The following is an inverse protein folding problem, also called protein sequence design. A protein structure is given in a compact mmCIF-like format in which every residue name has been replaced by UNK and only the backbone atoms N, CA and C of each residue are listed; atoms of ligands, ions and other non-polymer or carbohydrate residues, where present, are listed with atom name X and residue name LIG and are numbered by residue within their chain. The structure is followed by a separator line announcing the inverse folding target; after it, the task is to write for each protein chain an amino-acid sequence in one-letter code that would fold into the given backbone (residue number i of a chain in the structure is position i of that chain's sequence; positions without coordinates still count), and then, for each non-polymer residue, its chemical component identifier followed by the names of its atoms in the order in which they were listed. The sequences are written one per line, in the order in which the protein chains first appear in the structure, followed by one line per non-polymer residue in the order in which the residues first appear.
data_IF_399038442262
#
_entry.id   IF_399038442262
#
_cell.length_a   1.000
_cell.length_b   1.000
_cell.length_c   1.000
_cell.angle_alpha   90.00
_cell.angle_beta   90.00
_cell.angle_gamma   90.00
#
_symmetry.space_group_name_H-M   'P 1'
#
loop_
_entity.id
_entity.type
_entity.pdbx_description
1 polymer ?
#
# COMPACT_ATOMS: atom_id res chain seq x y z
N UNK A 1 25.67 8.83 8.41
CA UNK A 1 25.04 7.89 9.14
C UNK A 1 25.70 7.63 10.53
N UNK A 2 24.81 8.59 11.45
CA UNK A 2 24.32 8.77 12.70
C UNK A 2 23.73 7.56 13.39
N UNK A 3 24.67 6.83 14.09
CA UNK A 3 24.03 5.67 15.20
C UNK A 3 24.21 6.31 16.47
N UNK A 4 23.07 6.74 17.06
CA UNK A 4 22.70 7.05 18.29
C UNK A 4 22.82 6.05 18.76
N UNK A 5 23.48 5.64 19.90
CA UNK A 5 22.56 5.11 21.26
C UNK A 5 22.29 5.65 22.03
N UNK A 6 21.31 4.79 22.44
CA UNK A 6 20.20 5.29 23.81
C UNK A 6 21.20 5.31 25.30
N UNK A 7 21.28 6.25 25.38
CA UNK A 7 22.07 6.42 26.93
C UNK A 7 20.51 5.78 27.70
N UNK A 8 21.02 5.01 28.89
CA UNK A 8 20.33 4.96 30.23
C UNK A 8 20.35 5.82 31.44
N UNK A 9 19.16 6.01 31.40
CA UNK A 9 18.54 6.41 32.89
C UNK A 9 17.32 5.50 33.39
N UNK A 10 16.88 5.57 34.74
CA UNK A 10 16.31 4.70 35.18
C UNK A 10 14.80 5.55 35.65
N UNK A 11 13.58 4.53 35.81
CA UNK A 11 12.48 4.08 36.89
C UNK A 11 11.68 5.49 36.58
N UNK A 12 10.06 4.90 35.61
CA UNK A 12 8.87 4.72 36.39
C UNK A 12 7.93 3.88 35.46
N UNK A 13 7.56 3.36 36.50
CA UNK A 13 6.44 2.30 36.22
C UNK A 13 5.39 2.88 35.51
N UNK A 14 5.58 2.53 34.68
CA UNK A 14 3.80 2.59 33.35
C UNK A 14 3.91 1.32 32.33
N UNK A 15 3.00 0.57 32.60
CA UNK A 15 3.21 -0.29 31.44
C UNK A 15 3.32 -0.56 29.79
N UNK A 16 4.67 -0.66 29.65
CA UNK A 16 5.35 -0.01 28.29
C UNK A 16 4.56 -1.52 27.49
N UNK A 17 3.99 -0.58 26.58
CA UNK A 17 3.14 -1.69 25.88
C UNK A 17 4.83 -2.41 24.95
N UNK A 18 4.90 -3.65 25.01
CA UNK A 18 6.25 -4.30 24.90
C UNK A 18 6.16 -3.97 23.03
N UNK A 19 7.17 -3.25 22.52
CA UNK A 19 7.48 -3.42 21.39
C UNK A 19 7.61 -4.51 20.55
N UNK A 20 6.88 -5.45 20.62
CA UNK A 20 7.52 -6.79 20.02
C UNK A 20 8.28 -6.35 18.60
N UNK A 21 9.01 -6.34 18.16
CA UNK A 21 9.40 -7.18 17.07
C UNK A 21 8.58 -7.84 16.66
N UNK A 22 7.56 -7.47 15.38
CA UNK A 22 7.04 -8.52 14.45
C UNK A 22 7.31 -8.17 13.28
N UNK A 23 7.97 -9.05 13.10
CA UNK A 23 8.59 -9.07 11.00
C UNK A 23 7.66 -10.24 10.89
N UNK A 24 6.56 -9.90 10.28
CA UNK A 24 5.82 -10.90 9.54
C UNK A 24 5.65 -10.87 7.81
N UNK A 25 5.94 -12.36 7.55
CA UNK A 25 5.98 -12.40 5.50
C UNK A 25 5.08 -13.46 5.54
N UNK A 26 3.99 -12.97 4.79
CA UNK A 26 3.31 -14.59 4.07
C UNK A 26 3.44 -14.37 2.98
N UNK A 27 3.26 -15.59 2.34
CA UNK A 27 3.66 -16.69 1.17
C UNK A 27 2.47 -17.71 1.23
N UNK A 28 1.98 -18.57 -0.35
CA UNK A 28 0.94 -18.32 -1.00
C UNK A 28 1.25 -19.91 -0.68
N UNK A 29 0.18 -20.85 -1.41
CA UNK A 29 -1.01 -20.55 -2.17
C UNK A 29 -2.18 -21.07 -1.74
N UNK A 30 -4.04 -20.47 -1.71
CA UNK A 30 -4.79 -21.82 -2.04
C UNK A 30 -4.86 -22.33 -3.57
N UNK A 31 -5.23 -23.30 -3.53
CA UNK A 31 -5.02 -24.34 -5.14
C UNK A 31 -6.44 -24.19 -5.69
N UNK A 32 -7.58 -23.21 -5.67
CA UNK A 32 -9.11 -22.82 -6.01
C UNK A 32 -8.72 -21.41 -6.13
N UNK A 33 -9.53 -21.26 -7.56
CA UNK A 33 -9.67 -19.51 -7.60
C UNK A 33 -11.10 -19.80 -6.70
N UNK A 34 -11.47 -18.44 -6.26
CA UNK A 34 -12.93 -18.15 -5.56
C UNK A 34 -13.12 -16.62 -5.83
N UNK A 35 -14.38 -16.06 -6.04
CA UNK A 35 -15.01 -15.04 -6.23
C UNK A 35 -15.09 -14.37 -4.90
N UNK A 36 -15.04 -13.09 -4.67
CA UNK A 36 -14.60 -11.84 -4.02
C UNK A 36 -16.16 -11.86 -2.88
N UNK A 37 -17.27 -12.92 -3.14
CA UNK A 37 -18.83 -12.62 -2.44
C UNK A 37 -18.58 -13.37 -1.42
N UNK A 38 -18.23 -14.04 -0.36
CA UNK A 38 -18.06 -15.10 0.66
C UNK A 38 -17.96 -14.06 1.71
N UNK A 39 -17.50 -12.92 2.11
CA UNK A 39 -16.72 -12.36 3.15
C UNK A 39 -18.11 -11.45 3.79
N UNK A 40 -19.05 -11.37 2.94
CA UNK A 40 -19.91 -10.43 3.80
C UNK A 40 -21.31 -11.00 4.83
N UNK A 41 -21.10 -12.02 4.86
CA UNK A 41 -21.69 -12.68 6.10
C UNK A 41 -22.35 -12.70 7.41
N UNK A 42 -20.91 -11.82 7.80
CA UNK A 42 -20.72 -11.51 8.99
C UNK A 42 -21.44 -10.29 9.92
N UNK A 43 -21.64 -9.34 9.00
CA UNK A 43 -22.16 -8.18 9.04
C UNK A 43 -24.28 -8.45 9.13
N UNK A 44 -24.23 -9.39 10.49
CA UNK A 44 -25.80 -9.22 10.51
C UNK A 44 -25.55 -8.09 12.24
N UNK A 45 -26.01 -7.56 12.48
CA UNK A 45 -26.83 -6.87 13.52
C UNK A 45 -28.26 -7.69 13.69
N UNK A 46 -28.32 -8.78 14.73
CA UNK A 46 -29.80 -9.49 15.00
C UNK A 46 -30.09 -9.00 16.53
N UNK A 47 -30.82 -8.82 16.92
CA UNK A 47 -31.05 -8.91 18.48
C UNK A 47 -31.84 -10.50 18.68
N UNK A 48 -30.86 -11.46 19.68
CA UNK A 48 -31.96 -12.44 19.98
C UNK A 48 -32.20 -13.46 19.35
N UNK A 49 -31.93 -14.57 20.12
CA UNK A 49 -32.88 -15.88 19.45
C UNK A 49 -31.77 -16.54 19.59
N UNK A 50 -31.98 -17.85 20.46
CA UNK A 50 -31.52 -19.20 20.82
C UNK A 50 -31.27 -20.24 19.71
N UNK A 51 -30.88 -21.53 20.19
CA UNK A 51 -30.67 -22.95 19.59
C UNK A 51 -30.10 -22.76 18.08
N UNK A 52 -29.53 -23.90 17.57
CA UNK A 52 -29.02 -25.12 18.25
C UNK A 52 -28.04 -26.21 17.18
N UNK A 53 -27.51 -27.13 18.37
CA UNK A 53 -26.59 -28.00 17.97
C UNK A 53 -26.58 -29.20 17.19
N UNK A 54 -25.41 -29.06 16.15
CA UNK A 54 -25.27 -30.71 15.94
C UNK A 54 -23.71 -31.11 15.78
N UNK A 55 -23.55 -31.88 16.81
CA UNK A 55 -22.24 -32.54 16.61
C UNK A 55 -22.34 -33.92 15.51
N UNK A 56 -20.98 -34.11 15.25
CA UNK A 56 -20.54 -35.54 14.52
C UNK A 56 -18.86 -35.61 14.30
N UNK A 57 -18.32 -36.84 13.76
CA UNK A 57 -16.87 -36.52 14.66
C UNK A 57 -15.97 -37.23 13.04
N UNK A 58 -14.32 -37.12 13.48
CA UNK A 58 -13.48 -37.61 13.06
C UNK A 58 -12.47 -36.99 12.96
N UNK A 59 -11.13 -37.36 13.75
CA UNK A 59 -9.86 -36.75 13.54
C UNK A 59 -9.02 -37.18 12.79
N UNK A 60 -7.89 -36.07 12.70
CA UNK A 60 -6.84 -36.00 11.57
C UNK A 60 -5.50 -35.95 12.16
N UNK A 61 -4.86 -36.27 13.21
CA UNK A 61 -3.30 -35.95 13.81
C UNK A 61 -2.65 -34.41 12.93
N UNK A 62 -2.02 -33.67 13.72
CA UNK A 62 -0.97 -32.67 13.24
C UNK A 62 0.34 -33.39 12.68
N UNK A 63 0.89 -32.44 12.28
CA UNK A 63 2.62 -32.86 11.54
C UNK A 63 2.80 -31.79 10.55
N UNK A 64 3.75 -30.73 10.43
CA UNK A 64 4.61 -30.58 11.28
C UNK A 64 5.47 -31.34 9.99
N UNK A 65 6.53 -30.66 9.00
CA UNK A 65 7.12 -30.30 8.31
C UNK A 65 7.00 -30.36 6.73
N UNK A 66 7.41 -28.74 6.50
CA UNK A 66 7.52 -28.60 5.10
C UNK A 66 8.95 -28.67 4.64
N UNK A 67 9.45 -29.77 4.12
CA UNK A 67 10.49 -30.45 3.41
C UNK A 67 10.82 -29.15 2.32
N UNK A 68 12.29 -28.50 2.55
CA UNK A 68 13.22 -28.19 1.44
C UNK A 68 13.12 -28.60 0.26
N UNK A 69 11.37 -28.90 -0.78
CA UNK A 69 12.58 -28.85 -2.02
C UNK A 69 11.80 -27.15 -3.13
N UNK A 70 12.46 -27.14 -4.57
CA UNK A 70 12.51 -26.12 -4.97
C UNK A 70 11.03 -25.84 -5.32
N UNK A 71 11.07 -24.28 -4.56
CA UNK A 71 9.48 -23.41 -4.41
C UNK A 71 8.63 -24.00 -3.46
N UNK A 72 9.67 -23.84 -2.33
CA UNK A 72 9.45 -24.12 -0.79
C UNK A 72 9.15 -22.92 -0.48
N UNK A 73 8.32 -22.49 0.58
CA UNK A 73 8.55 -21.49 1.29
C UNK A 73 10.08 -20.89 1.99
N UNK A 74 10.93 -21.67 2.53
CA UNK A 74 12.53 -21.59 2.87
C UNK A 74 13.23 -21.35 1.88
N UNK A 75 13.24 -21.68 0.92
CA UNK A 75 13.70 -21.26 -0.79
C UNK A 75 13.46 -20.12 -1.53
N UNK A 76 12.22 -19.70 -1.19
CA UNK A 76 11.28 -18.15 -1.41
C UNK A 76 12.70 -17.55 -0.72
N UNK A 77 12.11 -17.60 0.90
CA UNK A 77 12.84 -16.36 1.61
C UNK A 77 14.51 -16.35 1.66
N UNK A 78 14.81 -17.69 0.98
CA UNK A 78 16.57 -18.07 0.33
C UNK A 78 16.99 -16.99 -0.50
N UNK A 79 16.35 -17.07 -2.02
CA UNK A 79 15.87 -16.18 -3.06
C UNK A 79 15.70 -14.75 -2.74
N UNK A 80 15.20 -14.44 -1.92
CA UNK A 80 14.78 -12.62 -1.20
C UNK A 80 16.23 -12.86 -0.61
N UNK A 81 16.77 -13.30 0.33
CA UNK A 81 17.90 -12.71 1.14
C UNK A 81 18.95 -12.52 0.09
N UNK A 82 19.28 -13.99 -0.77
CA UNK A 82 20.34 -13.79 -1.52
C UNK A 82 20.09 -12.49 -3.24
N UNK A 83 19.05 -12.26 -3.14
CA UNK A 83 18.48 -10.97 -3.83
C UNK A 83 18.92 -10.00 -3.04
N UNK A 84 19.01 -10.33 -2.52
CA UNK A 84 19.31 -8.39 -1.33
C UNK A 84 20.79 -8.32 -1.48
N UNK A 85 21.81 -9.44 -0.34
CA UNK A 85 22.78 -9.64 -0.83
C UNK A 85 23.55 -9.38 -2.12
N UNK A 86 23.27 -9.54 -3.24
CA UNK A 86 23.28 -9.27 -5.06
C UNK A 86 23.28 -8.07 -4.91
N UNK A 87 21.96 -7.39 -4.39
CA UNK A 87 21.63 -6.20 -4.63
C UNK A 87 22.72 -4.79 -3.92
N UNK A 88 23.01 -5.61 -2.83
CA UNK A 88 24.25 -4.99 -2.15
C UNK A 88 25.52 -4.66 -2.66
N UNK A 89 25.62 -6.05 -2.95
CA UNK A 89 27.01 -5.87 -3.49
C UNK A 89 26.95 -5.28 -4.96
N UNK A 90 26.19 -5.56 -5.26
CA UNK A 90 25.84 -4.25 -7.01
C UNK A 90 25.89 -2.49 -6.58
N UNK A 91 25.86 -2.22 -5.50
CA UNK A 91 25.29 -0.51 -5.11
C UNK A 91 26.65 -0.44 -4.13
N UNK A 92 27.34 -1.54 -3.07
CA UNK A 92 28.13 -1.37 -2.58
C UNK A 92 29.49 -0.53 -3.11
N UNK A 93 29.75 0.44 -2.55
CA UNK A 93 31.11 1.86 -2.73
C UNK A 93 30.99 2.51 -4.10
N UNK A 94 29.67 2.46 -4.79
CA UNK A 94 29.06 3.34 -5.72
C UNK A 94 28.18 4.44 -4.47
N UNK A 95 28.97 5.66 -5.27
CA UNK A 95 28.37 7.10 -4.39
C UNK A 95 26.59 6.73 -5.04
N UNK A 96 26.50 7.44 -4.11
CA UNK A 96 24.43 7.49 -4.24
C UNK A 96 24.32 8.60 -5.03
N UNK A 97 24.49 7.47 -6.58
CA UNK A 97 23.96 8.72 -7.53
C UNK A 97 22.59 8.55 -7.87
N UNK A 98 21.84 9.93 -8.13
CA UNK A 98 20.48 9.59 -9.00
C UNK A 98 20.61 8.91 -10.60
N UNK A 99 19.50 8.37 -10.50
CA UNK A 99 19.43 7.74 -11.92
C UNK A 99 19.94 9.28 -12.91
N UNK A 100 20.44 8.95 -14.47
CA UNK A 100 20.78 10.57 -14.89
C UNK A 100 19.70 11.55 -15.63
N UNK A 101 18.73 10.64 -15.65
CA UNK A 101 17.34 11.49 -16.38
C UNK A 101 16.77 12.42 -14.94
N UNK A 102 16.93 11.76 -13.74
CA UNK A 102 16.70 12.19 -12.82
C UNK A 102 16.98 13.66 -12.02
N UNK A 103 18.51 13.36 -12.23
CA UNK A 103 19.36 14.39 -12.08
C UNK A 103 19.58 15.88 -13.09
N UNK A 104 18.86 15.10 -13.85
CA UNK A 104 19.19 15.84 -14.91
C UNK A 104 17.79 16.88 -14.92
N UNK A 105 16.72 16.12 -14.98
CA UNK A 105 15.30 16.95 -14.23
C UNK A 105 15.27 18.04 -13.37
N UNK A 106 16.07 17.49 -11.89
CA UNK A 106 15.88 18.53 -10.91
C UNK A 106 16.76 19.47 -11.42
N UNK A 107 18.02 19.46 -12.25
CA UNK A 107 18.69 20.78 -12.67
C UNK A 107 18.38 22.08 -12.52
N UNK A 108 16.94 22.33 -13.47
CA UNK A 108 15.93 23.46 -13.55
C UNK A 108 14.57 23.45 -13.63
N UNK A 109 13.99 22.91 -12.06
CA UNK A 109 12.88 23.01 -11.82
C UNK A 109 12.28 23.94 -12.19
N UNK A 110 10.65 23.77 -12.82
CA UNK A 110 9.70 25.21 -13.12
C UNK A 110 8.26 24.02 -11.91
N UNK A 111 8.11 25.84 -11.50
CA UNK A 111 6.87 25.90 -10.47
C UNK A 111 5.63 26.66 -10.91
N UNK A 112 4.72 25.99 -10.63
CA UNK A 112 2.98 26.48 -11.27
C UNK A 112 2.15 26.29 -9.72
N UNK A 113 1.99 27.89 -9.62
CA UNK A 113 0.33 27.91 -8.41
C UNK A 113 -0.70 27.71 -8.99
N UNK A 114 -1.21 26.43 -8.23
CA UNK A 114 -2.73 26.46 -9.02
C UNK A 114 -3.52 26.78 -7.57
N UNK A 115 -5.01 27.47 -7.92
CA UNK A 115 -5.41 28.17 -7.12
C UNK A 115 -6.84 27.93 -7.37
N UNK A 116 -7.79 27.49 -7.07
CA UNK A 116 -9.60 27.28 -7.10
C UNK A 116 -9.92 28.65 -7.14
N UNK A 117 -8.94 29.35 -6.16
CA UNK A 117 -9.61 30.91 -6.35
C UNK A 117 -9.14 32.16 -7.03
N UNK A 118 -8.60 31.63 -8.46
CA UNK A 118 -7.75 31.92 -9.10
C UNK A 118 -6.54 33.17 -9.29
N UNK A 119 -6.01 32.95 -7.96
CA UNK A 119 -4.68 33.91 -7.32
C UNK A 119 -3.31 33.21 -7.57
N UNK A 120 -3.68 31.96 -8.32
CA UNK A 120 -2.69 31.41 -9.17
C UNK A 120 -2.46 31.51 -10.60
N UNK A 121 -1.12 30.94 -11.29
CA UNK A 121 -1.22 30.51 -12.27
C UNK A 121 -2.23 30.31 -13.05
N UNK A 122 -2.60 28.88 -12.58
CA UNK A 122 -3.96 27.68 -13.13
C UNK A 122 -5.10 28.12 -11.94
N UNK A 123 -6.24 27.90 -12.42
CA UNK A 123 -7.36 27.68 -11.73
C UNK A 123 -7.46 26.32 -11.17
N UNK A 124 -7.16 25.42 -12.09
CA UNK A 124 -7.36 24.01 -12.35
C UNK A 124 -6.33 23.16 -12.35
N UNK A 125 -6.31 22.07 -12.00
CA UNK A 125 -5.25 21.23 -11.64
C UNK A 125 -5.09 19.98 -13.40
N UNK A 126 -6.05 20.13 -14.05
CA UNK A 126 -5.91 19.68 -14.89
C UNK A 126 -5.34 20.62 -16.26
N UNK A 127 -5.76 22.10 -15.68
CA UNK A 127 -4.76 23.01 -16.73
C UNK A 127 -3.40 23.17 -16.89
N UNK A 128 -3.02 22.95 -15.27
CA UNK A 128 -1.41 23.12 -15.06
C UNK A 128 -0.71 21.80 -15.41
N UNK A 129 -1.58 20.48 -15.39
CA UNK A 129 -0.95 19.27 -16.19
C UNK A 129 -0.86 19.70 -17.57
N UNK A 130 -2.03 19.79 -18.03
CA UNK A 130 -1.99 20.30 -19.60
C UNK A 130 -0.83 21.34 -20.24
N UNK A 131 -0.19 22.07 -19.45
CA UNK A 131 0.80 23.18 -19.55
C UNK A 131 2.02 22.23 -19.68
N UNK A 132 1.98 21.27 -18.73
CA UNK A 132 3.52 20.44 -18.95
C UNK A 132 3.73 19.83 -20.61
N UNK A 133 4.75 19.94 -20.98
CA UNK A 133 5.21 19.53 -22.23
C UNK A 133 4.68 18.06 -22.15
N UNK A 134 4.59 17.48 -23.67
CA UNK A 134 4.92 15.71 -23.57
C UNK A 134 6.20 15.96 -23.90
N UNK A 135 6.54 14.58 -23.21
CA UNK A 135 7.90 13.86 -23.22
C UNK A 135 8.98 14.82 -22.52
N UNK A 136 8.20 15.59 -21.38
CA UNK A 136 8.44 16.57 -20.53
C UNK A 136 10.14 16.03 -19.56
N UNK A 137 11.11 16.48 -19.46
CA UNK A 137 12.51 16.46 -19.34
C UNK A 137 12.90 16.87 -17.75
N UNK A 138 12.01 17.65 -17.06
CA UNK A 138 12.58 19.00 -16.26
C UNK A 138 11.42 18.84 -15.28
N UNK A 139 12.03 18.80 -13.99
CA UNK A 139 10.94 18.46 -12.77
C UNK A 139 9.62 19.71 -12.41
N UNK A 140 8.37 19.47 -13.09
CA UNK A 140 7.37 20.59 -13.09
C UNK A 140 6.85 20.48 -11.89
N UNK A 141 6.50 21.28 -10.72
CA UNK A 141 6.06 21.19 -9.17
C UNK A 141 4.75 22.25 -9.37
N UNK A 142 3.99 21.70 -9.38
CA UNK A 142 2.43 22.00 -9.15
C UNK A 142 2.18 22.35 -7.66
N UNK A 143 2.42 23.75 -7.19
CA UNK A 143 2.02 23.85 -5.95
C UNK A 143 0.78 24.18 -5.80
N UNK A 144 -0.08 23.41 -4.64
CA UNK A 144 -1.81 22.92 -5.14
C UNK A 144 -1.76 24.30 -3.67
N UNK A 145 -2.55 25.49 -3.90
CA UNK A 145 -3.19 25.99 -3.03
C UNK A 145 -4.35 25.17 -1.97
N UNK A 146 -4.97 25.24 -0.66
CA UNK A 146 -5.69 24.82 0.12
C UNK A 146 -6.77 25.37 -0.96
N UNK A 147 -7.90 24.05 -1.00
CA UNK A 147 -9.53 23.94 -1.36
C UNK A 147 -9.59 22.47 -2.21
N UNK A 148 -10.68 22.21 -2.71
CA UNK A 148 -11.58 21.38 -3.23
C UNK A 148 -11.40 21.58 -4.19
N UNK A 149 -10.87 20.54 -5.29
CA UNK A 149 -10.48 19.94 -6.44
C UNK A 149 -11.25 18.69 -7.07
N UNK A 150 -12.71 19.21 -7.66
CA UNK A 150 -13.47 18.37 -8.13
C UNK A 150 -13.05 17.78 -9.29
N UNK A 151 -12.02 17.29 -9.62
CA UNK A 151 -11.08 17.04 -10.76
C UNK A 151 -10.87 15.20 -11.01
N UNK A 152 -11.33 15.02 -11.91
CA UNK A 152 -10.48 13.43 -12.42
C UNK A 152 -9.65 13.43 -13.38
N UNK A 153 -8.53 12.93 -12.15
CA UNK A 153 -6.87 13.58 -13.32
C UNK A 153 -6.53 12.11 -13.79
N UNK A 154 -5.80 12.20 -14.75
CA UNK A 154 -4.83 11.28 -15.34
C UNK A 154 -3.58 12.39 -15.35
N UNK A 155 -2.54 11.47 -14.94
CA UNK A 155 -0.98 12.43 -14.93
C UNK A 155 -0.13 11.02 -16.58
N UNK A 156 -0.18 11.56 -17.16
CA UNK A 156 0.41 10.57 -18.56
C UNK A 156 1.37 9.76 -18.54
N UNK A 157 1.47 8.90 -19.32
CA UNK A 157 3.33 8.64 -18.77
C UNK A 157 3.97 9.25 -19.93
N UNK A 158 3.55 10.18 -20.42
CA UNK A 158 4.35 11.33 -21.32
C UNK A 158 4.61 12.01 -20.90
N UNK A 159 4.41 12.79 -19.83
CA UNK A 159 4.96 13.63 -18.97
C UNK A 159 5.08 13.34 -17.27
N UNK A 160 6.61 12.54 -17.39
CA UNK A 160 7.19 12.32 -16.25
C UNK A 160 7.85 13.63 -15.42
N UNK A 161 8.20 13.19 -13.96
CA UNK A 161 9.13 14.10 -13.07
C UNK A 161 7.90 15.39 -13.37
N UNK A 162 6.60 15.11 -12.56
CA UNK A 162 5.72 16.27 -12.30
C UNK A 162 5.38 15.68 -10.91
N UNK A 163 5.27 16.90 -9.74
CA UNK A 163 5.48 17.10 -8.91
C UNK A 163 4.00 17.59 -8.16
N UNK A 164 3.09 16.92 -7.50
CA UNK A 164 2.19 17.84 -6.31
C UNK A 164 2.79 18.07 -5.18
N UNK A 165 2.92 19.70 -4.24
CA UNK A 165 2.60 19.71 -3.39
C UNK A 165 1.83 20.68 -2.50
N UNK A 166 1.30 20.37 -1.58
CA UNK A 166 0.33 21.32 -0.94
C UNK A 166 0.46 21.15 0.36
N UNK A 167 0.41 22.22 1.14
CA UNK A 167 0.39 22.64 2.90
C UNK A 167 0.15 21.56 3.60
N UNK A 168 1.00 20.69 4.19
CA UNK A 168 0.52 19.72 5.37
C UNK A 168 -0.69 20.23 6.36
N UNK A 169 -0.76 21.12 6.70
CA UNK A 169 -1.62 21.76 7.59
C UNK A 169 -2.68 21.81 7.10
N UNK A 170 -2.96 22.43 5.89
CA UNK A 170 -3.73 22.72 5.25
C UNK A 170 -4.09 22.40 3.61
N UNK A 171 -3.92 20.47 4.04
CA UNK A 171 -3.67 20.13 2.38
C UNK A 171 -4.99 20.25 1.04
N UNK A 172 -4.73 20.96 0.11
CA UNK A 172 -5.54 20.36 -0.72
C UNK A 172 -6.16 18.84 -1.26
N UNK A 173 -7.41 18.94 -1.55
CA UNK A 173 -8.40 17.81 -1.63
C UNK A 173 -8.90 17.52 -2.95
N UNK A 174 -8.18 16.53 -3.82
CA UNK A 174 -8.43 15.98 -5.16
C UNK A 174 -9.43 15.40 -4.95
N UNK A 175 -10.78 14.74 -5.43
CA UNK A 175 -11.90 14.40 -4.97
C UNK A 175 -13.08 14.00 -6.43
N UNK A 176 -13.31 13.08 -6.77
CA UNK A 176 -14.52 12.54 -7.97
C UNK A 176 -15.05 11.93 -6.80
N UNK A 177 -15.99 10.45 -7.54
CA UNK A 177 -17.01 9.69 -7.28
C UNK A 177 -17.67 8.67 -8.05
N UNK A 178 -16.57 8.06 -8.83
CA UNK A 178 -16.54 7.08 -9.80
C UNK A 178 -16.62 5.75 -8.84
N UNK A 179 -17.26 4.65 -9.14
CA UNK A 179 -16.91 3.53 -9.26
C UNK A 179 -17.24 2.48 -10.16
N UNK A 180 -16.67 1.64 -10.21
CA UNK A 180 -16.68 0.64 -11.03
C UNK A 180 -18.16 0.11 -11.99
N UNK A 181 -19.04 0.26 -11.55
CA UNK A 181 -20.41 0.44 -11.79
C UNK A 181 -20.65 1.65 -12.64
N UNK A 182 -19.65 2.74 -12.47
CA UNK A 182 -20.49 3.90 -13.08
C UNK A 182 -20.42 4.09 -14.16
N UNK A 183 -21.30 4.03 -15.32
CA UNK A 183 -20.82 3.69 -16.65
C UNK A 183 -20.27 4.90 -17.54
N UNK A 184 -19.19 4.75 -18.55
CA UNK A 184 -18.44 5.29 -19.04
C UNK A 184 -19.48 6.33 -20.09
N UNK A 185 -18.56 6.86 -21.22
CA UNK A 185 -19.06 7.98 -21.91
C UNK A 185 -19.79 6.59 -23.39
N UNK A 186 -19.27 5.19 -23.39
CA UNK A 186 -20.13 4.16 -23.82
C UNK A 186 -20.99 3.67 -23.67
N UNK A 187 -21.73 3.95 -22.41
CA UNK A 187 -22.25 3.36 -21.47
C UNK A 187 -22.46 1.69 -20.95
N UNK A 188 -20.85 2.04 -20.65
CA UNK A 188 -20.51 0.38 -20.55
C UNK A 188 -19.78 1.00 -18.94
N UNK A 189 -20.06 -0.28 -18.13
CA UNK A 189 -19.16 -0.06 -17.13
C UNK A 189 -18.02 0.42 -17.04
N UNK A 190 -17.50 1.53 -16.38
CA UNK A 190 -15.87 1.64 -16.18
C UNK A 190 -14.87 0.73 -15.97
N UNK A 191 -15.48 -0.01 -14.60
CA UNK A 191 -14.55 -0.85 -13.88
C UNK A 191 -13.76 -0.27 -12.82
N UNK A 192 -13.06 -1.48 -12.27
CA UNK A 192 -11.80 -0.86 -10.72
C UNK A 192 -10.83 0.33 -11.50
N UNK A 193 -10.30 0.14 -12.60
CA UNK A 193 -9.36 0.40 -13.05
C UNK A 193 -9.52 2.00 -13.41
N UNK A 194 -10.73 2.30 -14.17
CA UNK A 194 -11.69 3.54 -14.67
C UNK A 194 -11.92 4.45 -13.39
N UNK A 195 -12.78 3.84 -12.65
CA UNK A 195 -13.27 4.60 -11.42
C UNK A 195 -11.66 5.05 -10.75
N UNK A 196 -10.63 5.54 -10.88
CA UNK A 196 -9.53 6.45 -10.31
C UNK A 196 -9.98 7.76 -9.75
N UNK A 197 -9.72 8.55 -9.34
CA UNK A 197 -10.34 9.94 -8.93
C UNK A 197 -8.85 11.02 -9.51
N UNK A 198 -7.73 9.85 -9.14
CA UNK A 198 -6.21 10.12 -9.94
C UNK A 198 -5.36 8.72 -10.13
N UNK A 199 -5.04 9.24 -11.80
CA UNK A 199 -4.47 7.92 -12.23
C UNK A 199 -3.00 8.42 -12.28
N UNK A 200 -1.90 8.40 -11.57
CA UNK A 200 -0.57 8.60 -11.93
C UNK A 200 -0.04 7.20 -13.01
N UNK A 201 0.28 7.43 -13.69
CA UNK A 201 1.26 6.79 -15.14
C UNK A 201 2.38 7.42 -15.82
N UNK A 202 2.71 8.51 -15.05
CA UNK A 202 4.27 9.05 -15.43
C UNK A 202 4.97 8.86 -14.45
N UNK A 203 6.43 8.14 -14.89
CA UNK A 203 7.60 7.91 -13.65
C UNK A 203 7.69 9.27 -13.28
N UNK A 204 8.26 9.37 -12.26
CA UNK A 204 9.26 9.99 -11.19
C UNK A 204 7.80 10.85 -11.06
N UNK A 205 6.64 10.50 -10.55
CA UNK A 205 6.01 11.62 -9.80
C UNK A 205 6.39 11.47 -8.34
N UNK A 206 5.70 12.62 -8.14
CA UNK A 206 6.01 12.80 -6.64
C UNK A 206 4.49 13.65 -6.28
N UNK A 207 3.99 13.56 -4.89
CA UNK A 207 2.88 14.14 -4.17
C UNK A 207 3.51 14.49 -3.11
N UNK A 208 3.50 15.73 -2.23
CA UNK A 208 3.36 15.63 -0.88
C UNK A 208 2.19 16.62 -0.26
N UNK A 209 1.76 16.47 0.73
CA UNK A 209 0.55 16.91 1.44
C UNK A 209 -0.76 17.07 0.73
N UNK A 210 -0.89 16.29 0.00
CA UNK A 210 -2.11 16.45 -0.73
C UNK A 210 -3.10 14.78 -0.12
N UNK A 211 -4.70 15.78 -0.19
CA UNK A 211 -5.88 13.92 0.11
C UNK A 211 -6.23 13.57 -1.35
N UNK A 212 -5.96 12.85 -1.61
CA UNK A 212 -6.12 12.01 -2.47
C UNK A 212 -7.96 11.15 -2.32
N UNK A 213 -8.55 11.58 -2.36
CA UNK A 213 -10.37 11.19 -1.81
C UNK A 213 -11.22 10.23 -3.28
N UNK A 214 -11.64 9.52 -2.90
CA UNK A 214 -12.46 9.00 -3.72
C UNK A 214 -14.16 9.42 -2.85
N UNK A 215 -15.05 9.70 -3.22
CA UNK A 215 -16.35 9.70 -2.23
C UNK A 215 -17.64 9.26 -2.87
N UNK A 216 -17.44 8.25 -3.64
CA UNK A 216 -18.03 7.30 -3.92
C UNK A 216 -19.33 6.99 -2.47
N UNK A 217 -19.94 6.42 -2.56
CA UNK A 217 -21.01 5.82 -1.35
C UNK A 217 -20.17 4.64 -1.01
N UNK A 218 -20.16 4.17 0.44
CA UNK A 218 -19.62 3.22 0.41
C UNK A 218 -20.16 1.76 0.04
N UNK A 219 -19.80 0.96 -0.39
CA UNK A 219 -20.31 -0.21 -1.01
C UNK A 219 -20.97 -1.15 0.19
N UNK A 220 -22.20 -1.47 -0.11
CA UNK A 220 -22.99 -2.29 0.83
C UNK A 220 -22.56 -3.69 1.04
N UNK A 221 -22.24 -4.36 1.99
CA UNK A 221 -22.11 -5.96 2.33
C UNK A 221 -22.82 -6.60 0.88
N UNK A 222 -22.13 -7.04 0.04
CA UNK A 222 -22.23 -8.29 -1.07
C UNK A 222 -22.21 -7.46 -2.48
N UNK A 223 -22.71 -6.23 -2.51
CA UNK A 223 -22.39 -5.29 -3.85
C UNK A 223 -21.52 -5.68 -4.42
N UNK A 224 -22.32 -6.22 -5.97
CA UNK A 224 -21.31 -5.92 -7.08
C UNK A 224 -20.80 -4.01 -7.90
N UNK A 225 -19.60 -4.25 -8.36
CA UNK A 225 -19.23 -2.95 -8.69
C UNK A 225 -18.98 -1.67 -7.71
N UNK A 226 -18.97 -1.93 -6.81
CA UNK A 226 -18.94 -1.07 -5.52
C UNK A 226 -17.53 -0.85 -5.52
N UNK A 227 -16.51 -0.85 -6.11
CA UNK A 227 -14.58 -0.72 -6.24
C UNK A 227 -14.86 0.72 -6.96
N UNK A 228 -13.88 1.52 -5.49
CA UNK A 228 -13.89 3.54 -5.95
C UNK A 228 -12.72 3.83 -5.54
N UNK A 229 -11.91 3.51 -6.50
CA UNK A 229 -10.31 4.34 -6.73
C UNK A 229 -10.01 5.14 -5.86
N UNK A 230 -9.59 6.14 -5.48
CA UNK A 230 -9.23 7.42 -4.79
C UNK A 230 -7.67 7.53 -5.66
N UNK A 231 -7.01 7.03 -5.55
CA UNK A 231 -5.58 6.70 -6.30
C UNK A 231 -4.91 5.63 -6.99
N UNK A 232 -4.76 5.58 -8.19
CA UNK A 232 -4.13 4.43 -9.03
C UNK A 232 -2.25 4.94 -9.23
N UNK A 233 -1.86 4.00 -8.79
CA UNK A 233 0.01 4.57 -9.61
C UNK A 233 0.33 3.28 -10.17
N UNK A 234 0.38 3.88 -11.08
CA UNK A 234 1.15 3.02 -12.59
C UNK A 234 2.92 2.81 -12.87
N UNK A 235 3.13 4.42 -13.22
CA UNK A 235 4.34 5.12 -13.40
C UNK A 235 5.09 4.57 -11.90
N UNK A 236 6.44 4.51 -12.58
CA UNK A 236 7.72 3.37 -11.58
C UNK A 236 8.23 4.90 -10.89
N UNK A 237 9.03 4.55 -9.80
CA UNK A 237 9.87 5.52 -9.26
C UNK A 237 8.59 6.84 -8.44
N UNK A 238 7.63 5.90 -7.88
CA UNK A 238 6.45 7.34 -7.74
C UNK A 238 6.61 7.72 -6.00
N UNK A 239 6.99 8.52 -5.21
CA UNK A 239 6.95 9.22 -3.91
C UNK A 239 6.04 9.64 -3.42
N UNK A 240 5.51 9.59 -2.24
CA UNK A 240 4.30 10.00 -1.94
C UNK A 240 4.32 10.76 -0.30
N UNK A 241 4.65 11.49 0.24
CA UNK A 241 4.86 12.17 1.16
C UNK A 241 3.91 12.80 2.45
N UNK A 242 3.51 12.44 3.52
CA UNK A 242 2.33 13.41 4.40
C UNK A 242 1.21 13.18 3.42
N UNK A 243 0.60 12.31 2.67
CA UNK A 243 -0.52 12.24 1.66
C UNK A 243 -1.77 11.38 2.28
N UNK A 244 -2.47 12.00 2.30
CA UNK A 244 -3.90 11.01 2.95
C UNK A 244 -4.75 10.41 1.21
N UNK A 245 -4.55 9.19 1.62
CA UNK A 245 -5.66 8.18 0.46
C UNK A 245 -6.88 7.79 1.40
N UNK A 246 -7.94 8.36 0.67
CA UNK A 246 -9.24 8.32 1.42
C UNK A 246 -9.87 7.44 0.60
N UNK A 247 -11.40 6.71 0.77
CA UNK A 247 -11.97 5.98 -0.66
C UNK A 247 -12.65 4.78 0.79
N UNK A 248 -13.58 3.93 0.05
CA UNK A 248 -14.57 3.13 0.38
C UNK A 248 -13.56 1.25 -0.45
N UNK A 249 -14.08 0.59 -1.00
CA UNK A 249 -13.60 -0.54 -1.32
C UNK A 249 -12.34 -0.04 -2.24
N UNK A 250 -11.33 -0.96 -2.64
CA UNK A 250 -10.44 -0.86 -3.60
C UNK A 250 -9.56 1.06 -3.53
N UNK A 251 -9.48 1.25 -2.42
CA UNK A 251 -9.03 2.96 -2.20
C UNK A 251 -7.95 3.00 -2.75
N UNK A 252 -6.91 2.25 -2.70
CA UNK A 252 -5.30 2.32 -3.47
C UNK A 252 -5.13 1.28 -4.45
N UNK A 253 -5.42 1.82 -5.92
CA UNK A 253 -4.40 0.62 -6.57
C UNK A 253 -3.18 1.35 -6.73
N UNK A 254 -2.41 0.26 -6.12
CA UNK A 254 -1.08 0.30 -6.13
C UNK A 254 -0.67 -0.65 -7.49
N UNK A 255 -0.67 -0.52 -8.62
CA UNK A 255 -1.00 -1.18 -9.67
C UNK A 255 0.30 -1.80 -10.24
N UNK A 256 1.39 -1.20 -10.44
CA UNK A 256 2.53 -1.77 -10.83
C UNK A 256 4.14 -0.78 -10.82
N UNK A 257 5.02 -1.13 -10.25
CA UNK A 257 6.39 0.24 -10.22
C UNK A 257 7.07 0.05 -9.39
N UNK A 258 7.77 1.12 -8.61
CA UNK A 258 8.50 1.08 -7.74
C UNK A 258 8.04 2.26 -6.97
N UNK A 259 7.78 2.39 -5.97
CA UNK A 259 6.99 3.12 -5.06
C UNK A 259 6.91 2.97 -3.88
N UNK A 260 7.10 4.55 -3.33
CA UNK A 260 7.33 5.01 -1.67
C UNK A 260 6.53 5.65 -1.42
N UNK A 261 5.89 5.17 -0.36
CA UNK A 261 5.19 5.81 0.20
C UNK A 261 5.54 6.10 2.14
N UNK A 262 5.97 7.68 2.55
CA UNK A 262 6.25 7.75 3.71
C UNK A 262 5.52 9.22 4.73
N UNK A 263 4.78 8.67 5.73
CA UNK A 263 4.12 9.38 6.59
C UNK A 263 2.64 9.86 5.99
N UNK A 264 2.07 8.41 5.47
CA UNK A 264 0.65 8.70 4.44
C UNK A 264 -0.29 8.05 5.65
N UNK A 265 -1.43 8.40 5.70
CA UNK A 265 -2.73 8.38 6.02
C UNK A 265 -3.58 7.64 4.95
N UNK A 266 -3.82 6.03 4.42
CA UNK A 266 -4.37 5.58 3.69
C UNK A 266 -5.66 4.92 4.76
N UNK A 267 -7.19 4.83 4.38
CA UNK A 267 -8.20 5.25 4.83
C UNK A 267 -9.25 4.26 4.09
N UNK A 268 -9.72 2.84 4.09
CA UNK A 268 -10.84 2.21 3.47
C UNK A 268 -11.36 1.02 3.67
N UNK A 269 -11.85 0.11 3.26
CA UNK A 269 -12.73 -0.58 3.94
C UNK A 269 -11.75 -1.89 3.21
N UNK A 270 -12.67 -2.77 2.19
CA UNK A 270 -12.23 -4.02 1.37
C UNK A 270 -11.31 -3.87 0.50
N UNK A 271 -9.93 -4.68 0.34
CA UNK A 271 -8.50 -4.63 -0.66
C UNK A 271 -8.59 -2.90 -0.57
N UNK A 272 -8.34 -1.91 0.38
CA UNK A 272 -7.99 -0.86 0.13
C UNK A 272 -6.89 -0.74 -0.44
N UNK A 273 -5.58 -1.34 -0.27
CA UNK A 273 -4.47 -1.37 -0.81
C UNK A 273 -4.27 -2.69 -1.47
N UNK A 274 -3.92 -2.26 -2.67
CA UNK A 274 -4.09 -3.51 -4.06
C UNK A 274 -3.16 -2.99 -4.96
N UNK A 275 -2.80 -4.77 -5.89
CA UNK A 275 -2.16 -4.60 -7.32
C UNK A 275 -1.37 -5.34 -7.02
N UNK A 276 0.25 -4.92 -8.06
CA UNK A 276 0.95 -5.53 -8.06
C UNK A 276 2.40 -4.67 -7.62
N UNK A 277 2.29 -3.35 -7.80
CA UNK A 277 3.48 -2.65 -7.25
C UNK A 277 4.66 -3.39 -6.66
N UNK A 278 5.94 -2.71 -6.38
CA UNK A 278 6.99 -3.22 -5.49
C UNK A 278 7.21 -1.97 -4.92
N UNK A 279 6.32 -1.94 -3.32
CA UNK A 279 6.11 -0.78 -2.58
C UNK A 279 6.74 -1.10 -1.77
N UNK A 280 7.22 0.62 -0.79
CA UNK A 280 7.84 0.30 0.78
C UNK A 280 6.81 1.45 1.55
N UNK A 281 6.17 0.86 1.91
CA UNK A 281 4.96 1.98 3.00
C UNK A 281 5.95 2.44 4.35
N UNK A 282 6.36 3.58 4.39
CA UNK A 282 6.81 3.69 5.88
C UNK A 282 5.99 4.76 6.46
N UNK A 283 6.17 4.22 7.67
CA UNK A 283 4.77 5.17 8.85
C UNK A 283 3.35 5.48 8.11
N UNK A 284 2.86 3.89 7.78
CA UNK A 284 1.35 4.47 7.07
C UNK A 284 0.54 3.91 8.20
N UNK A 285 -0.46 3.80 8.05
CA UNK A 285 -2.11 2.99 8.53
C UNK A 285 -2.23 2.20 7.71
N UNK A 286 -2.92 0.56 8.15
CA UNK A 286 -3.24 -0.28 6.54
C UNK A 286 -3.79 -1.74 7.22
N UNK A 287 -4.81 -1.89 6.09
CA UNK A 287 -5.25 -3.13 5.70
C UNK A 287 -4.94 -3.86 4.09
N UNK A 288 -4.28 -4.52 3.91
CA UNK A 288 -4.23 -4.87 2.88
C UNK A 288 -4.51 -6.02 1.54
N UNK A 289 -4.79 -6.11 0.46
CA UNK A 289 -4.92 -7.01 -0.27
C UNK A 289 -3.78 -6.63 -1.78
N UNK A 290 -2.90 -8.36 -2.33
CA UNK A 290 -2.50 -7.83 -3.10
C UNK A 290 -2.43 -9.11 -4.22
N UNK A 291 -2.15 -8.51 -5.47
CA UNK A 291 -2.57 -9.49 -6.67
C UNK A 291 -1.47 -10.64 -7.12
N UNK A 292 -2.09 -11.50 -7.36
CA UNK A 292 -1.29 -12.80 -8.18
C UNK A 292 0.21 -12.49 -9.26
N UNK A 293 1.10 -12.87 -9.29
CA UNK A 293 2.18 -13.20 -9.84
C UNK A 293 1.99 -14.97 -9.85
N UNK A 294 2.31 -15.24 -11.29
CA UNK A 294 2.65 -16.93 -12.00
C UNK A 294 3.63 -17.38 -11.80
N UNK A 295 4.30 -16.94 -10.75
CA UNK A 295 5.89 -17.79 -10.44
C UNK A 295 6.41 -17.21 -9.55
N UNK A 296 7.63 -17.42 -8.90
CA UNK A 296 8.40 -17.03 -7.85
C UNK A 296 9.07 -15.84 -8.26
N UNK A 297 9.80 -15.96 -9.57
CA UNK A 297 10.43 -15.25 -9.93
C UNK A 297 9.86 -13.60 -10.43
N UNK A 298 8.62 -13.97 -11.08
CA UNK A 298 8.00 -12.51 -10.76
C UNK A 298 7.69 -11.91 -9.31
N UNK A 299 7.15 -12.75 -8.57
CA UNK A 299 7.01 -12.67 -7.01
C UNK A 299 8.24 -11.70 -6.83
N UNK A 300 9.79 -12.18 -6.63
CA UNK A 300 10.64 -11.62 -6.12
C UNK A 300 10.84 -10.18 -6.47
N UNK A 301 9.98 -9.79 -7.85
CA UNK A 301 10.11 -8.05 -8.26
C UNK A 301 8.64 -7.57 -8.07
N UNK A 302 7.91 -8.17 -7.16
CA UNK A 302 6.75 -7.44 -6.38
C UNK A 302 6.22 -7.25 -4.92
N UNK A 303 5.56 -6.61 -4.27
CA UNK A 303 4.84 -6.76 -3.32
C UNK A 303 5.17 -5.88 -2.64
N UNK A 304 4.71 -5.68 -1.08
CA UNK A 304 4.50 -4.29 -0.17
C UNK A 304 4.88 -4.84 0.69
N UNK A 305 6.05 -3.85 0.87
CA UNK A 305 6.71 -3.97 2.70
C UNK A 305 6.38 -2.59 3.84
N UNK A 306 5.68 -2.98 4.77
CA UNK A 306 5.55 -2.06 5.73
C UNK A 306 6.07 -1.70 6.73
N UNK A 307 7.29 -0.82 6.78
CA UNK A 307 8.13 -0.31 7.62
C UNK A 307 7.57 0.47 8.83
N UNK A 308 7.94 0.70 10.09
CA UNK A 308 7.50 1.20 11.08
C UNK A 308 5.64 2.05 11.03
N UNK A 309 4.84 1.14 10.47
CA UNK A 309 3.54 1.59 10.44
C UNK A 309 3.06 1.20 11.58
N UNK A 310 1.18 1.85 11.61
CA UNK A 310 0.28 1.72 12.03
C UNK A 310 -0.18 1.14 12.54
N UNK A 311 -1.05 -0.10 12.54
CA UNK A 311 -2.78 -0.50 11.83
C UNK A 311 -3.87 -0.25 12.83
N UNK A 312 -4.83 0.43 12.81
CA UNK A 312 -5.94 0.79 13.34
C UNK A 312 -7.31 0.68 12.46
N UNK A 313 -8.22 0.47 13.41
CA UNK A 313 -9.62 0.77 12.79
C UNK A 313 -10.73 0.40 13.53
N UNK A 314 -11.98 0.39 12.68
CA UNK A 314 -13.31 -0.26 13.50
C UNK A 314 -13.54 -1.68 12.64
N UNK A 315 -14.46 -2.69 13.67
CA UNK A 315 -14.49 -3.50 13.48
C UNK A 315 -13.45 -4.86 12.99
N UNK A 316 -13.61 -6.25 12.30
CA UNK A 316 -12.40 -7.00 12.33
C UNK A 316 -11.33 -6.38 11.06
N UNK A 317 -10.45 -6.77 11.45
CA UNK A 317 -9.09 -6.23 10.16
C UNK A 317 -8.38 -7.46 9.96
N UNK A 318 -8.26 -8.11 8.82
CA UNK A 318 -7.43 -8.73 8.13
C UNK A 318 -6.14 -8.32 7.75
N UNK A 319 -5.19 -8.70 7.90
CA UNK A 319 -3.51 -7.81 7.56
C UNK A 319 -3.76 -7.89 5.85
N UNK A 320 -3.86 -9.30 5.22
CA UNK A 320 -4.84 -9.02 3.68
C UNK A 320 -5.02 -10.32 3.49
N UNK A 321 -5.48 -11.01 2.34
CA UNK A 321 -5.79 -11.83 1.50
C UNK A 321 -5.38 -12.10 0.24
N UNK A 322 -4.64 -13.19 0.23
CA UNK A 322 -3.95 -13.56 -1.07
C UNK A 322 -4.74 -13.51 -2.31
N UNK A 323 -5.03 -12.35 -3.25
CA UNK A 323 -5.22 -12.42 -4.42
C UNK A 323 -4.46 -12.99 -5.22
N UNK A 324 -4.09 -14.36 -4.84
CA UNK A 324 -2.76 -14.79 -5.24
C UNK A 324 -2.37 -16.21 -5.61
N UNK A 325 -1.17 -16.84 -6.66
CA UNK A 325 -1.02 -18.16 -6.50
C UNK A 325 1.02 -17.43 -6.35
N UNK A 326 0.98 -16.34 -6.20
CA UNK A 326 2.37 -15.59 -5.27
C UNK A 326 2.30 -14.15 -5.26
N UNK A 327 1.28 -13.73 -4.00
CA UNK A 327 1.44 -12.48 -3.36
C UNK A 327 2.71 -12.50 -2.22
N UNK A 328 3.11 -11.28 -2.09
CA UNK A 328 4.34 -10.89 -1.22
C UNK A 328 3.79 -10.03 -0.09
N UNK A 329 3.40 -9.39 1.19
CA UNK A 329 3.27 -8.67 1.93
C UNK A 329 3.83 -8.76 3.01
N UNK A 330 4.88 -7.76 3.48
CA UNK A 330 5.91 -7.73 4.99
C UNK A 330 5.34 -6.49 5.41
N UNK A 331 4.88 -7.14 6.70
CA UNK A 331 4.82 -6.30 7.93
C UNK A 331 6.01 -6.05 8.79
N UNK A 332 7.45 -5.07 9.11
CA UNK A 332 8.33 -5.08 9.76
C UNK A 332 7.88 -3.76 11.09
N UNK A 333 8.29 -4.00 12.29
CA UNK A 333 8.39 -3.01 13.18
C UNK A 333 7.05 -2.29 13.49
N UNK A 334 5.85 -2.75 13.37
CA UNK A 334 4.48 -2.75 13.31
C UNK A 334 3.74 -2.48 14.39
N UNK A 335 2.54 -1.33 14.78
CA UNK A 335 2.19 -1.88 15.77
C UNK A 335 0.50 -1.87 14.90
N UNK A 336 0.12 -2.85 15.52
CA UNK A 336 -1.56 -3.80 15.49
C UNK A 336 -2.09 -3.30 16.17
N UNK A 337 -3.29 -2.80 15.85
CA UNK A 337 -4.25 -2.49 16.95
C UNK A 337 -4.89 -4.05 17.11
N UNK A 338 -6.18 -3.74 18.52
CA UNK A 338 -6.82 -4.74 19.02
C UNK A 338 -8.33 -5.35 17.77
N UNK A 339 -8.45 -4.31 16.86
CA UNK A 339 -9.50 -4.75 15.51
C UNK A 339 -8.45 -5.54 14.86
N UNK A 340 -7.40 -5.55 14.40
CA UNK A 340 -6.39 -7.19 13.58
C UNK A 340 -6.60 -8.41 14.34
N UNK A 341 -7.72 -9.48 13.66
CA UNK A 341 -8.00 -10.41 13.66
C UNK A 341 -6.44 -11.23 14.15
N UNK A 342 -6.33 -12.15 15.35
CA UNK A 342 -4.98 -13.03 15.60
C UNK A 342 -5.04 -14.07 14.56
N UNK A 343 -5.61 -14.44 13.80
CA UNK A 343 -5.49 -15.07 12.46
C UNK A 343 -4.50 -14.92 11.71
N UNK A 344 -4.65 -12.97 11.49
CA UNK A 344 -4.10 -12.49 10.91
C UNK A 344 -4.27 -12.15 9.33
N UNK A 345 -4.73 -13.31 8.66
CA UNK A 345 -4.89 -13.57 7.31
C UNK A 345 -6.19 -14.00 7.13
N UNK A 346 -6.93 -13.96 5.72
CA UNK A 346 -8.40 -14.09 5.17
C UNK A 346 -7.79 -15.72 4.25
N UNK A 347 -8.41 -16.77 4.67
CA UNK A 347 -7.55 -18.04 4.34
C UNK A 347 -9.26 -18.59 2.89
N UNK A 348 -9.86 -17.30 2.98
CA UNK A 348 -11.27 -17.74 1.98
C UNK A 348 -12.17 -18.35 3.13
N UNK A 349 -12.04 -19.56 3.67
CA UNK A 349 -13.13 -20.29 4.51
C UNK A 349 -13.30 -20.43 5.46
N UNK A 350 -12.02 -18.72 6.72
CA UNK A 350 -12.44 -19.06 8.02
C UNK A 350 -13.41 -18.89 8.76
N UNK A 351 -13.83 -20.22 9.57
CA UNK A 351 -15.29 -19.53 10.50
C UNK A 351 -14.96 -18.79 11.72
N UNK A 352 -15.68 -17.72 11.68
CA UNK A 352 -15.28 -16.49 12.93
C UNK A 352 -14.25 -16.71 13.46
N UNK A 353 -13.25 -15.75 13.12
CA UNK A 353 -11.76 -15.85 13.67
C UNK A 353 -12.04 -15.41 15.13
N UNK A 354 -11.20 -15.82 15.84
CA UNK A 354 -11.06 -15.13 17.80
C UNK A 354 -10.59 -13.87 17.19
N UNK A 355 -11.43 -13.04 18.53
CA UNK A 355 -10.60 -11.87 19.09
C UNK A 355 -9.74 -11.50 19.71
N UNK A 356 -8.56 -10.67 19.34
CA UNK A 356 -7.74 -10.62 20.85
C UNK A 356 -6.21 -9.89 20.09
N UNK A 357 -5.09 -9.60 20.06
CA UNK A 357 -4.17 -8.54 19.84
C UNK A 357 -3.82 -9.28 18.73
N UNK A 358 -4.10 -8.86 17.42
CA UNK A 358 -2.99 -9.30 16.32
C UNK A 358 -2.10 -9.54 15.84
N UNK A 359 -1.12 -8.85 16.89
CA UNK A 359 0.32 -9.24 16.79
C UNK A 359 0.48 -10.46 17.16
N UNK A 360 0.30 -11.32 18.49
CA UNK A 360 0.94 -12.35 18.50
C UNK A 360 0.78 -13.66 17.45
N UNK A 361 2.31 -14.07 17.49
CA UNK A 361 2.46 -15.19 15.95
C UNK A 361 2.08 -16.42 16.54
N UNK A 362 1.68 -16.54 17.70
CA UNK A 362 1.13 -18.10 17.76
C UNK A 362 -0.24 -18.79 17.34
N UNK A 363 -1.05 -17.56 17.39
CA UNK A 363 -2.47 -17.39 16.96
C UNK A 363 -2.20 -17.05 15.57
N UNK A 364 -1.48 -16.96 14.96
CA UNK A 364 -1.33 -16.87 13.01
C UNK A 364 -1.57 -18.31 12.38
N UNK A 365 -2.07 -17.99 11.25
CA UNK A 365 -2.73 -19.24 10.09
C UNK A 365 -1.20 -19.32 9.74
N UNK A 366 -1.23 -21.46 9.58
CA UNK A 366 -0.10 -21.99 9.03
C UNK A 366 0.66 -21.85 7.96
N UNK A 367 0.26 -20.75 7.33
CA UNK A 367 1.16 -20.23 6.13
C UNK A 367 1.48 -18.75 6.47
N UNK A 368 2.00 -18.39 6.85
CA UNK A 368 2.19 -17.29 7.44
C UNK A 368 4.02 -17.29 8.50
N UNK A 369 4.71 -16.59 7.98
CA UNK A 369 6.11 -16.46 8.84
C UNK A 369 6.47 -15.39 9.72
N UNK A 370 6.80 -15.76 10.82
CA UNK A 370 7.74 -14.98 11.67
C UNK A 370 9.03 -14.93 10.90
N UNK A 371 9.95 -14.12 10.57
CA UNK A 371 11.27 -13.85 10.16
C UNK A 371 11.88 -13.72 10.91
N UNK A 372 13.10 -13.98 11.15
CA UNK A 372 14.54 -13.36 12.04
C UNK A 372 15.13 -12.26 11.31
N UNK A 373 15.41 -11.09 11.82
CA UNK A 373 16.37 -9.90 11.64
C UNK A 373 17.23 -10.39 10.10
N UNK A 374 17.99 -11.11 9.98
CA UNK A 374 18.60 -11.26 8.54
C UNK A 374 17.84 -11.60 7.57
N UNK A 375 16.64 -12.43 8.13
CA UNK A 375 15.61 -12.81 6.92
C UNK A 375 14.71 -11.17 6.59
N UNK A 376 14.46 -10.13 7.42
CA UNK A 376 13.57 -9.14 7.62
C UNK A 376 14.19 -7.82 6.61
N UNK A 377 15.89 -8.18 6.60
CA UNK A 377 16.44 -7.34 6.05
C UNK A 377 16.23 -6.81 4.20
N UNK A 378 16.05 -7.39 3.51
CA UNK A 378 15.91 -7.13 2.14
C UNK A 378 14.23 -6.91 1.81
N UNK A 379 13.90 -6.48 3.25
CA UNK A 379 12.40 -5.58 3.04
C UNK A 379 11.98 -4.08 4.21
N UNK A 380 13.22 -4.15 4.99
CA UNK A 380 13.44 -3.28 6.06
C UNK A 380 13.88 -1.97 5.21
N UNK A 381 14.33 -1.37 3.72
CA UNK A 381 14.87 -0.12 3.66
C UNK A 381 14.60 -0.25 2.17
N UNK A 382 15.02 1.49 2.22
CA UNK A 382 14.82 2.23 0.68
C UNK A 382 15.31 0.85 -0.53
N UNK A 383 16.28 0.33 0.14
CA UNK A 383 16.81 -0.80 -1.03
C UNK A 383 15.60 -1.87 -1.44
N UNK A 384 15.04 -1.70 -0.86
CA UNK A 384 13.64 -3.14 -1.02
C UNK A 384 13.05 -2.31 -3.03
N UNK A 385 13.03 -1.24 -2.63
CA UNK A 385 12.91 -0.91 -3.92
C UNK A 385 13.67 -0.05 -5.01
N UNK A 386 14.75 -0.02 -4.90
CA UNK A 386 16.27 0.49 -5.37
C UNK A 386 16.54 1.87 -4.90
N UNK A 387 15.88 2.60 -3.87
CA UNK A 387 15.28 4.14 -3.34
C UNK A 387 16.78 4.66 -3.60
N UNK A 388 17.93 4.63 -3.26
CA UNK A 388 19.20 5.40 -3.66
C UNK A 388 19.06 5.74 -4.40
N UNK A 389 18.74 5.78 -5.39
CA UNK A 389 18.77 6.08 -7.32
C UNK A 389 18.10 7.24 -7.31
N UNK A 390 16.60 6.95 -7.06
CA UNK A 390 15.62 7.77 -7.15
C UNK A 390 14.61 8.51 -6.29
N UNK A 391 14.94 8.38 -4.87
CA UNK A 391 13.78 8.88 -3.67
C UNK A 391 14.78 10.16 -3.12
N UNK A 392 13.85 11.33 -3.39
CA UNK A 392 14.29 12.14 -3.09
C UNK A 392 13.75 12.62 -2.70
N UNK A 393 13.86 13.89 -1.30
CA UNK A 393 12.83 14.47 -0.15
C UNK A 393 11.85 15.13 -0.57
N UNK A 394 11.07 15.78 -0.50
CA UNK A 394 9.78 16.58 -1.22
C UNK A 394 10.30 18.61 -1.22
N UNK A 395 9.73 19.13 -2.21
CA UNK A 395 10.20 20.22 -2.32
C UNK A 395 9.04 20.70 -1.33
N UNK A 396 9.57 22.35 -0.85
CA UNK A 396 8.46 22.78 0.53
C UNK A 396 7.43 23.38 -0.63
N UNK A 397 6.17 23.84 0.15
CA UNK A 397 4.97 23.85 -0.60
C UNK A 397 5.57 25.57 -0.03
N UNK A 398 5.04 26.47 -1.14
CA UNK A 398 4.84 28.10 -1.24
C UNK A 398 3.75 28.71 -0.26
#
# INVERSE_FOLDING_TARGET
MEIITPSSSSNNNSPVLATFLVVLVVLLASLRPASSQNQQSTFTINPGGAAAAAVRPGGGKGGGGGGGGPGSFSDFVTQNVQHYVLSEQKYAGKVKALDAELSAAEAGAARYVVSGDGKGKFRTITDAIKAVPEYNKKRVILDIRPGTYKEKLLIPFTKPFITFVGNPRSPPTIMWDDRAATHGKDGQPMGTMLSATVAVEADYFMASGIIFKNHAPMAAPGAHGGQAVALRVFGSKVAMYNCTIDGGQDTLYDHKGLHYFKNCLIRGSVDFIFGFGRSLYAEVAVVTAQQRSKNIAEAIDTGFSFLRCKISGIGQIYLGRAWGDSSRVVYSYTTMGKEVVPIGWDGWEVQKPEHGPGALPSKRIGWSLVLSDIQAKPFTGSHFVYGDSWILPPPKSM
#
